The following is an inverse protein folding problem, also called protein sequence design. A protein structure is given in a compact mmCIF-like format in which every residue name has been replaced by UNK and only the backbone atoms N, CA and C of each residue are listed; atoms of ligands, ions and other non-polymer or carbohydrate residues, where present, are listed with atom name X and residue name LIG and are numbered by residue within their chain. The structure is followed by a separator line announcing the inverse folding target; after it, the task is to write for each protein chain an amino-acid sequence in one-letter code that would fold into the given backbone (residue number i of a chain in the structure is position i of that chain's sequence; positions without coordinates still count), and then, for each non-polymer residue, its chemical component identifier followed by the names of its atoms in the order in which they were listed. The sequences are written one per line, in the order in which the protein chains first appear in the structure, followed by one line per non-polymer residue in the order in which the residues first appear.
data_IF_947943126105
#
_entry.id   IF_947943126105
#
_cell.length_a   1.000
_cell.length_b   1.000
_cell.length_c   1.000
_cell.angle_alpha   90.00
_cell.angle_beta   90.00
_cell.angle_gamma   90.00
#
_symmetry.space_group_name_H-M   'P 1'
#
loop_
_entity.id
_entity.type
_entity.pdbx_description
1 polymer ?
#
# COMPACT_ATOMS: atom_id res chain seq x y z
N UNK A 1 -39.59 -71.07 24.57
CA UNK A 1 -39.13 -71.76 23.38
C UNK A 1 -38.15 -71.04 22.40
N UNK A 2 -37.21 -71.03 21.86
CA UNK A 2 -36.62 -70.70 21.31
C UNK A 2 -37.03 -69.92 19.97
N UNK A 3 -36.43 -69.07 19.46
CA UNK A 3 -35.54 -69.24 17.60
C UNK A 3 -35.23 -67.76 17.82
N UNK A 4 -33.46 -67.81 17.23
CA UNK A 4 -33.22 -66.81 16.62
C UNK A 4 -33.22 -66.21 15.14
N UNK A 5 -32.87 -65.17 15.32
CA UNK A 5 -32.62 -64.50 13.90
C UNK A 5 -31.57 -63.43 13.66
N UNK A 6 -30.67 -64.02 12.73
CA UNK A 6 -29.25 -63.55 12.77
C UNK A 6 -29.71 -61.91 11.50
N UNK A 7 -28.37 -61.31 11.31
CA UNK A 7 -28.69 -60.35 10.09
C UNK A 7 -28.80 -59.00 9.93
N UNK A 8 -27.84 -57.62 10.00
CA UNK A 8 -26.97 -57.60 9.17
C UNK A 8 -26.14 -56.29 9.46
N UNK A 9 -24.89 -56.41 10.00
CA UNK A 9 -24.30 -55.16 10.18
C UNK A 9 -23.64 -54.29 9.06
N UNK A 10 -23.93 -53.54 8.33
CA UNK A 10 -23.82 -53.01 7.27
C UNK A 10 -22.56 -51.76 7.83
N UNK A 11 -21.35 -51.78 7.81
CA UNK A 11 -20.43 -50.97 8.06
C UNK A 11 -20.20 -49.75 7.08
N UNK A 12 -20.99 -48.61 7.32
CA UNK A 12 -20.92 -47.87 6.10
C UNK A 12 -19.32 -47.06 6.75
N UNK A 13 -18.70 -47.26 5.91
CA UNK A 13 -17.19 -46.09 5.46
C UNK A 13 -17.39 -45.35 4.78
N UNK A 14 -18.13 -44.11 6.22
CA UNK A 14 -17.59 -42.72 6.05
C UNK A 14 -16.23 -42.59 5.71
N UNK A 15 -15.91 -42.35 4.47
CA UNK A 15 -14.54 -41.71 3.97
C UNK A 15 -13.97 -40.18 4.68
N UNK A 16 -12.99 -40.02 5.35
CA UNK A 16 -12.69 -38.61 5.52
C UNK A 16 -12.69 -37.87 4.38
N UNK A 17 -13.76 -37.60 3.86
CA UNK A 17 -13.56 -36.17 2.80
C UNK A 17 -13.15 -34.85 3.14
N UNK A 18 -12.17 -35.23 3.27
CA UNK A 18 -11.63 -33.56 4.00
C UNK A 18 -11.97 -32.24 3.09
N UNK A 19 -12.71 -31.78 3.61
CA UNK A 19 -13.13 -30.11 3.19
C UNK A 19 -12.21 -29.64 1.96
N UNK A 20 -11.92 -29.70 1.28
CA UNK A 20 -10.90 -28.62 0.42
C UNK A 20 -11.33 -27.16 0.27
N UNK A 21 -11.50 -26.79 1.51
CA UNK A 21 -11.69 -25.24 1.35
C UNK A 21 -11.11 -24.70 0.23
N UNK A 22 -12.11 -24.04 -0.24
CA UNK A 22 -12.05 -23.40 -2.10
C UNK A 22 -11.18 -22.44 -1.54
N UNK A 23 -9.89 -21.82 -2.51
CA UNK A 23 -9.20 -20.79 -2.24
C UNK A 23 -9.87 -19.85 -1.87
N UNK A 24 -9.84 -18.49 -0.87
CA UNK A 24 -10.22 -17.58 -0.61
C UNK A 24 -9.97 -16.88 -1.90
N UNK A 25 -10.95 -16.26 -2.47
CA UNK A 25 -10.65 -15.34 -3.78
C UNK A 25 -9.90 -14.04 -3.13
N UNK A 26 -9.09 -13.44 -3.93
CA UNK A 26 -8.28 -12.51 -3.64
C UNK A 26 -9.21 -11.55 -3.90
N UNK A 27 -9.50 -9.99 -3.49
CA UNK A 27 -10.01 -9.14 -3.19
C UNK A 27 -9.53 -8.29 -4.19
N UNK A 28 -9.53 -7.38 -5.37
CA UNK A 28 -9.40 -6.15 -6.07
C UNK A 28 -8.74 -5.41 -4.99
N UNK A 29 -7.64 -4.68 -5.56
CA UNK A 29 -7.68 -3.02 -4.64
C UNK A 29 -8.35 -2.26 -4.78
N UNK A 30 -8.69 -1.55 -3.52
CA UNK A 30 -9.76 -0.05 -3.75
C UNK A 30 -8.73 1.41 -3.53
N UNK A 31 -9.03 2.27 -4.32
CA UNK A 31 -8.67 3.41 -4.22
C UNK A 31 -9.75 4.12 -2.91
N UNK A 32 -8.59 4.34 -1.47
CA UNK A 32 -10.24 4.36 -0.70
C UNK A 32 -9.86 5.90 -0.59
N UNK A 33 -8.74 6.70 -1.14
CA UNK A 33 -8.90 8.13 -1.29
C UNK A 33 -8.46 8.41 -2.27
N UNK A 34 -8.99 9.64 -2.96
CA UNK A 34 -7.87 10.71 -3.87
C UNK A 34 -8.67 12.03 -3.80
N UNK A 35 -7.78 12.72 -4.13
CA UNK A 35 -7.60 14.43 -4.29
C UNK A 35 -6.98 14.60 -5.80
N UNK A 36 -7.35 15.77 -6.26
CA UNK A 36 -6.79 16.54 -7.62
C UNK A 36 -7.24 18.07 -7.65
N UNK A 37 -6.17 18.29 -7.95
CA UNK A 37 -6.44 19.86 -8.56
C UNK A 37 -5.73 20.36 -9.91
N UNK A 38 -6.09 21.85 -10.38
CA UNK A 38 -5.68 22.09 -11.43
C UNK A 38 -5.25 23.44 -11.17
N UNK A 39 -4.09 23.59 -11.60
CA UNK A 39 -3.64 24.33 -11.22
C UNK A 39 -2.72 25.55 -12.61
N UNK A 40 -3.17 26.82 -13.02
CA UNK A 40 -3.43 27.33 -14.21
C UNK A 40 -1.34 28.17 -14.34
N UNK A 41 -0.71 27.84 -14.76
CA UNK A 41 0.81 28.23 -15.25
C UNK A 41 1.03 28.57 -16.30
N UNK A 42 2.32 29.48 -16.66
CA UNK A 42 2.29 30.04 -17.84
C UNK A 42 2.54 29.05 -19.04
N UNK A 43 2.81 27.87 -18.66
CA UNK A 43 2.76 26.41 -19.76
C UNK A 43 1.59 26.07 -20.07
N UNK A 44 0.57 26.18 -19.46
CA UNK A 44 -0.98 26.12 -19.47
C UNK A 44 -1.82 25.52 -17.94
N UNK A 45 -2.29 24.66 -17.92
CA UNK A 45 -2.44 23.94 -17.00
C UNK A 45 -2.63 22.61 -16.25
N UNK A 46 -1.82 22.78 -14.88
CA UNK A 46 -1.38 21.61 -14.49
C UNK A 46 -2.40 20.86 -13.91
N UNK A 47 -2.35 19.73 -13.63
CA UNK A 47 -3.43 18.63 -13.04
C UNK A 47 -2.31 18.00 -12.41
N UNK A 48 -2.37 18.09 -10.77
CA UNK A 48 -1.90 17.51 -10.09
C UNK A 48 -3.04 16.86 -9.34
N UNK A 49 -2.54 15.19 -8.56
CA UNK A 49 -3.50 14.58 -8.29
C UNK A 49 -2.17 13.94 -6.79
N UNK A 50 -3.05 13.19 -5.59
CA UNK A 50 -2.63 11.91 -5.15
C UNK A 50 -4.13 11.09 -4.84
N UNK A 51 -3.41 9.96 -4.15
CA UNK A 51 -4.39 8.36 -4.24
C UNK A 51 -3.70 8.04 -3.40
N UNK A 52 -4.74 6.96 -2.43
CA UNK A 52 -4.05 5.87 -1.45
C UNK A 52 -5.23 4.29 -1.95
N UNK A 53 -4.36 3.78 -2.80
CA UNK A 53 -4.90 2.16 -2.87
C UNK A 53 -4.85 0.93 -1.28
N UNK A 54 -5.81 0.57 -0.94
CA UNK A 54 -5.44 -0.59 -0.02
C UNK A 54 -5.65 -1.89 -0.81
N UNK A 55 -5.19 -2.31 0.19
CA UNK A 55 -5.19 -4.28 -0.26
C UNK A 55 -5.78 -4.70 1.05
N UNK A 56 -6.81 -5.40 0.62
CA UNK A 56 -7.37 -6.25 2.03
C UNK A 56 -6.75 -7.62 1.80
N UNK A 57 -6.10 -8.15 1.21
CA UNK A 57 -5.21 -9.11 1.14
C UNK A 57 -4.20 -9.34 2.21
N UNK A 58 -4.49 -10.07 3.20
CA UNK A 58 -3.70 -10.29 4.20
C UNK A 58 -2.46 -10.55 3.58
N UNK A 59 -1.77 -11.57 2.40
CA UNK A 59 -0.75 -12.32 2.47
C UNK A 59 -0.39 -12.23 0.73
N UNK A 60 -1.10 -11.48 -0.22
CA UNK A 60 -0.43 -10.93 -1.42
C UNK A 60 -0.23 -9.56 -1.60
N UNK A 61 1.13 -9.53 -1.85
CA UNK A 61 1.30 -8.06 -2.75
C UNK A 61 0.51 -7.86 -4.09
N UNK A 62 -0.23 -6.73 -4.42
CA UNK A 62 -0.81 -6.13 -5.59
C UNK A 62 0.22 -5.72 -6.43
N UNK A 63 0.88 -6.49 -7.52
CA UNK A 63 1.91 -6.28 -8.14
C UNK A 63 1.76 -5.52 -9.68
N UNK A 64 2.13 -4.93 -10.36
CA UNK A 64 2.27 -4.46 -11.95
C UNK A 64 1.27 -3.22 -12.09
N UNK A 65 0.66 -2.36 -10.49
CA UNK A 65 -0.47 -1.76 -10.37
C UNK A 65 -0.31 -0.40 -11.28
N UNK A 66 -0.89 -0.29 -12.21
CA UNK A 66 -1.48 1.15 -13.01
C UNK A 66 -2.09 2.12 -12.44
N UNK A 67 -2.07 3.53 -12.31
CA UNK A 67 -3.35 4.15 -12.14
C UNK A 67 -3.52 4.71 -13.24
N UNK A 68 -4.56 4.92 -13.93
CA UNK A 68 -5.13 5.95 -14.92
C UNK A 68 -5.84 7.17 -14.51
N UNK A 69 -4.69 8.75 -14.95
CA UNK A 69 -5.73 9.38 -14.58
C UNK A 69 -6.07 10.34 -15.80
N UNK A 70 -7.48 10.85 -15.61
CA UNK A 70 -7.81 11.55 -16.95
C UNK A 70 -8.69 12.72 -16.52
N UNK A 71 -7.93 13.79 -17.40
CA UNK A 71 -8.87 15.21 -17.20
C UNK A 71 -9.69 15.16 -18.52
N UNK A 72 -10.67 15.78 -18.52
CA UNK A 72 -12.16 15.99 -19.19
C UNK A 72 -12.08 17.32 -18.90
N UNK A 73 -12.50 18.72 -19.88
CA UNK A 73 -13.01 19.56 -20.17
C UNK A 73 -14.24 19.43 -20.02
N UNK A 74 -15.03 20.93 -20.00
CA UNK A 74 -16.64 20.91 -19.58
C UNK A 74 -17.13 20.85 -20.99
N UNK A 75 -16.99 20.36 -21.63
CA UNK A 75 -17.39 19.65 -23.19
C UNK A 75 -17.62 18.10 -23.11
N UNK A 76 -16.80 17.53 -22.11
CA UNK A 76 -16.40 16.27 -22.07
C UNK A 76 -15.58 15.54 -22.80
N UNK A 77 -14.55 16.34 -23.44
CA UNK A 77 -13.26 16.03 -24.27
C UNK A 77 -12.03 15.68 -23.24
N UNK A 78 -11.15 14.66 -23.81
CA UNK A 78 -10.05 14.16 -23.04
C UNK A 78 -9.08 15.46 -23.00
N UNK A 79 -8.30 16.26 -22.17
CA UNK A 79 -7.30 17.37 -22.23
C UNK A 79 -6.40 16.76 -21.49
N UNK A 80 -6.47 15.55 -20.65
CA UNK A 80 -5.35 14.96 -20.11
C UNK A 80 -5.61 13.91 -20.28
N UNK A 81 -4.42 12.96 -20.04
CA UNK A 81 -4.24 11.40 -19.54
C UNK A 81 -2.96 10.90 -19.48
N UNK A 82 -2.74 10.19 -17.86
CA UNK A 82 -1.54 9.99 -17.97
C UNK A 82 -1.75 8.18 -17.00
N UNK A 83 -0.74 7.53 -17.75
CA UNK A 83 -0.55 6.09 -16.92
C UNK A 83 0.74 5.97 -16.33
N UNK A 84 0.26 6.10 -14.82
CA UNK A 84 1.40 5.65 -13.89
C UNK A 84 2.11 4.36 -13.50
N UNK A 85 2.53 3.87 -13.83
CA UNK A 85 3.17 2.44 -12.94
C UNK A 85 3.22 2.79 -11.53
N UNK A 86 2.95 2.33 -10.93
CA UNK A 86 2.92 2.15 -9.29
C UNK A 86 3.87 1.34 -8.03
N UNK A 87 4.52 1.24 -7.43
CA UNK A 87 5.51 0.01 -7.17
C UNK A 87 4.41 -0.77 -6.29
N UNK A 88 4.73 -1.58 -5.66
CA UNK A 88 3.57 -2.92 -5.63
C UNK A 88 3.39 -2.55 -3.87
N UNK A 89 1.76 -2.78 -3.85
CA UNK A 89 0.87 -2.87 -2.77
C UNK A 89 0.88 -3.62 -1.68
N UNK A 90 1.36 -3.29 -0.76
CA UNK A 90 1.69 -3.98 0.48
C UNK A 90 1.16 -5.64 0.67
N UNK A 91 0.95 -6.31 1.65
CA UNK A 91 -0.61 -7.26 2.30
C UNK A 91 -0.64 -6.66 2.81
N UNK A 92 -2.06 -6.53 3.21
CA UNK A 92 -2.80 -5.71 4.52
C UNK A 92 -2.61 -4.48 4.37
N UNK A 93 -1.91 -3.92 3.60
CA UNK A 93 -1.17 -2.86 3.92
C UNK A 93 -1.91 -1.27 2.92
N UNK A 94 -1.78 -0.41 2.11
CA UNK A 94 -2.09 0.71 1.89
C UNK A 94 -0.88 1.68 0.93
N UNK A 95 -1.08 1.90 -0.28
CA UNK A 95 -0.03 2.80 -1.28
C UNK A 95 -0.88 3.92 -1.18
N UNK A 96 0.00 4.94 -1.21
CA UNK A 96 -0.16 6.44 -0.98
C UNK A 96 0.73 6.50 -2.82
N UNK A 97 -0.15 7.21 -3.84
CA UNK A 97 0.69 7.78 -4.83
C UNK A 97 0.46 8.78 -5.23
N UNK A 98 0.92 9.56 -5.86
CA UNK A 98 0.96 11.20 -6.38
C UNK A 98 1.52 11.44 -7.75
N UNK A 99 1.52 12.37 -8.40
CA UNK A 99 1.54 12.66 -9.74
C UNK A 99 0.95 13.88 -9.90
N UNK A 100 2.06 14.55 -11.29
CA UNK A 100 1.14 15.42 -11.80
C UNK A 100 1.71 15.61 -13.62
N UNK A 101 0.85 16.71 -14.70
CA UNK A 101 1.01 16.21 -15.55
C UNK A 101 0.28 17.90 -16.46
N UNK A 102 1.07 17.99 -17.11
CA UNK A 102 0.33 19.23 -18.40
C UNK A 102 -0.91 18.79 -18.68
N UNK A 103 -1.63 19.87 -19.29
CA UNK A 103 -3.40 19.51 -19.83
C UNK A 103 -3.28 20.35 -21.16
N UNK A 104 -4.05 19.84 -22.09
CA UNK A 104 -3.78 20.58 -23.43
C UNK A 104 -4.98 21.81 -23.58
N UNK A 105 -6.24 21.55 -22.66
CA UNK A 105 -6.88 22.76 -22.14
C UNK A 105 -7.39 22.28 -20.71
N UNK A 106 -8.33 23.02 -20.16
CA UNK A 106 -8.46 23.35 -18.79
C UNK A 106 -9.39 22.04 -18.90
N UNK A 107 -8.75 21.45 -17.27
CA UNK A 107 -9.58 20.09 -17.17
C UNK A 107 -11.02 20.79 -16.34
N UNK A 108 -12.04 20.65 -16.42
CA UNK A 108 -13.18 20.51 -15.69
C UNK A 108 -13.72 19.65 -13.85
N UNK A 109 -13.31 18.35 -15.11
CA UNK A 109 -13.44 17.03 -14.09
C UNK A 109 -12.12 16.32 -14.49
N UNK A 110 -11.50 15.62 -13.14
CA UNK A 110 -10.44 15.23 -13.61
C UNK A 110 -10.56 13.61 -12.46
N UNK A 111 -10.24 12.06 -13.28
CA UNK A 111 -11.10 11.33 -12.88
C UNK A 111 -9.59 10.35 -12.09
N UNK A 112 -9.78 9.53 -11.43
CA UNK A 112 -8.30 8.31 -11.14
C UNK A 112 -9.10 6.92 -11.29
N UNK A 113 -8.88 6.21 -12.05
CA UNK A 113 -9.26 4.62 -11.97
C UNK A 113 -7.42 4.12 -11.59
N UNK A 114 -7.42 2.86 -11.72
CA UNK A 114 -6.48 1.70 -11.51
C UNK A 114 -6.54 0.45 -12.37
N UNK A 115 -6.04 -0.10 -13.06
CA UNK A 115 -6.19 -1.61 -13.50
C UNK A 115 -5.80 -2.44 -12.38
N UNK A 116 -6.51 -3.85 -12.83
CA UNK A 116 -6.47 -4.85 -11.86
C UNK A 116 -4.59 -5.17 -11.27
N UNK A 117 -4.20 -5.35 -10.14
CA UNK A 117 -2.60 -6.23 -9.68
C UNK A 117 -2.77 -7.21 -10.24
N UNK A 118 -1.59 -7.63 -10.45
CA UNK A 118 -0.91 -9.30 -10.31
C UNK A 118 -1.06 -9.48 -8.85
N UNK A 119 -1.19 -10.54 -8.75
CA UNK A 119 -1.50 -11.32 -6.89
C UNK A 119 -0.12 -11.88 -6.91
N UNK A 120 0.78 -11.57 -6.30
CA UNK A 120 1.66 -12.51 -5.56
C UNK A 120 1.70 -12.47 -4.28
N UNK A 121 1.67 -13.85 -4.03
CA UNK A 121 1.69 -14.08 -2.05
C UNK A 121 2.98 -13.95 -1.97
N UNK A 122 3.09 -12.97 -0.79
CA UNK A 122 4.26 -12.96 -0.03
C UNK A 122 5.09 -14.55 0.46
N UNK A 123 6.49 -14.08 -0.25
CA UNK A 123 7.51 -15.19 0.43
C UNK A 123 7.93 -14.98 1.95
N UNK A 124 7.03 -13.97 2.75
CA UNK A 124 7.29 -13.84 4.60
C UNK A 124 6.28 -13.42 5.18
N UNK A 125 5.93 -13.47 5.87
CA UNK A 125 4.86 -13.26 6.92
C UNK A 125 4.77 -11.99 7.05
N UNK A 126 3.52 -11.40 7.60
CA UNK A 126 3.19 -9.67 7.17
C UNK A 126 4.31 -9.22 7.48
N UNK A 127 4.67 -9.56 9.47
CA UNK A 127 5.38 -9.26 10.34
C UNK A 127 6.73 -8.90 10.27
N UNK A 128 7.27 -9.37 8.79
CA UNK A 128 8.69 -9.25 8.25
C UNK A 128 8.71 -8.03 7.80
N UNK A 129 7.69 -7.49 6.87
CA UNK A 129 8.04 -6.22 6.49
C UNK A 129 7.74 -4.69 7.36
N UNK A 130 8.75 -4.37 7.96
CA UNK A 130 9.16 -3.39 8.51
C UNK A 130 8.70 -1.90 8.26
N UNK A 131 8.02 -1.01 8.72
CA UNK A 131 7.84 0.07 7.68
C UNK A 131 8.92 0.81 8.35
N UNK A 132 9.41 2.02 7.28
CA UNK A 132 10.28 2.58 7.42
C UNK A 132 9.85 4.21 7.85
N UNK A 133 10.59 4.11 8.84
CA UNK A 133 10.09 5.52 10.12
C UNK A 133 10.60 6.96 9.28
N UNK A 134 9.77 7.72 9.67
CA UNK A 134 10.29 9.31 9.75
C UNK A 134 10.30 9.88 10.30
N UNK A 135 10.74 11.10 10.76
CA UNK A 135 10.91 11.74 12.22
C UNK A 135 11.47 13.43 11.32
N UNK A 136 10.82 14.08 12.28
CA UNK A 136 11.44 15.65 12.37
C UNK A 136 10.95 15.91 10.91
N UNK A 137 9.57 15.37 10.61
CA UNK A 137 9.12 16.10 9.42
C UNK A 137 8.23 17.60 9.46
N UNK A 138 8.08 18.31 8.41
CA UNK A 138 8.03 19.79 8.62
C UNK A 138 7.78 20.24 7.47
N UNK A 139 6.40 20.82 7.77
CA UNK A 139 5.88 21.45 6.25
C UNK A 139 5.37 22.63 6.76
N UNK A 140 5.90 23.75 5.21
CA UNK A 140 6.24 25.04 5.31
C UNK A 140 5.23 25.71 3.93
N UNK A 141 4.28 26.20 4.15
CA UNK A 141 3.42 26.85 2.91
C UNK A 141 4.46 27.77 2.60
N UNK A 142 4.63 27.64 1.08
CA UNK A 142 5.33 29.14 0.48
C UNK A 142 4.70 29.68 -0.19
N UNK A 143 5.37 31.24 -0.77
CA UNK A 143 4.67 32.23 -1.25
C UNK A 143 3.57 32.06 -2.00
N UNK A 144 3.93 31.02 -3.50
CA UNK A 144 3.21 30.73 -4.34
C UNK A 144 1.75 29.72 -3.86
N UNK A 145 1.85 29.52 -2.67
CA UNK A 145 0.64 28.49 -2.13
C UNK A 145 1.31 26.63 -1.89
N UNK A 146 2.05 26.31 -2.49
CA UNK A 146 2.33 25.11 -2.70
C UNK A 146 3.37 24.78 -1.25
N UNK A 147 3.37 23.89 -0.87
CA UNK A 147 4.28 23.36 0.29
C UNK A 147 5.36 22.72 0.19
N UNK A 148 6.62 23.08 1.04
CA UNK A 148 7.64 22.25 1.35
C UNK A 148 7.87 21.25 2.66
N UNK A 149 7.62 20.32 2.38
CA UNK A 149 8.36 19.13 3.31
C UNK A 149 9.20 18.89 3.11
N UNK A 150 9.62 18.67 4.37
CA UNK A 150 11.06 18.19 4.92
C UNK A 150 11.34 17.14 5.84
N UNK A 151 12.48 16.30 5.66
CA UNK A 151 12.04 15.04 7.35
C UNK A 151 13.13 14.60 6.95
N UNK A 152 13.31 13.25 8.12
CA UNK A 152 14.03 12.06 7.91
C UNK A 152 13.58 10.85 7.53
N UNK A 153 14.24 9.88 7.19
CA UNK A 153 13.86 8.98 6.71
C UNK A 153 15.09 7.58 7.68
N UNK A 154 14.25 6.28 8.15
CA UNK A 154 15.41 5.66 8.95
C UNK A 154 14.75 4.44 8.03
N UNK A 155 16.10 3.00 8.08
CA UNK A 155 16.05 1.77 7.94
C UNK A 155 15.62 0.68 8.61
N UNK A 156 14.41 0.03 8.98
CA UNK A 156 14.36 -0.59 9.45
C UNK A 156 14.66 -2.06 9.96
N UNK A 157 15.53 -2.36 8.03
CA UNK A 157 16.38 -3.69 7.79
C UNK A 157 17.71 -3.37 8.13
N UNK A 158 18.54 -4.31 7.78
CA UNK A 158 20.05 -4.74 8.11
C UNK A 158 20.83 -4.38 6.91
N UNK A 159 19.97 -4.65 5.61
CA UNK A 159 20.47 -4.39 4.34
C UNK A 159 20.06 -3.01 4.23
N UNK A 160 21.04 -2.01 3.37
CA UNK A 160 20.64 -0.67 2.96
C UNK A 160 19.49 -1.19 1.63
N UNK A 161 18.46 -0.25 1.70
CA UNK A 161 17.41 0.06 0.82
C UNK A 161 17.94 0.73 -0.54
N UNK A 162 17.96 0.23 -1.18
CA UNK A 162 19.07 1.12 -2.35
C UNK A 162 18.04 2.69 -3.27
N UNK A 163 16.72 2.68 -3.26
CA UNK A 163 15.78 3.46 -2.80
C UNK A 163 14.51 3.37 -2.58
N UNK A 164 14.06 4.39 -1.82
CA UNK A 164 13.27 4.65 -1.26
C UNK A 164 11.87 5.92 -2.11
N UNK A 165 11.02 5.53 -2.10
CA UNK A 165 9.86 6.69 -2.27
C UNK A 165 9.44 7.44 -1.06
N UNK A 166 9.31 8.52 -0.72
CA UNK A 166 8.86 9.20 0.19
C UNK A 166 7.83 10.23 0.18
N UNK A 167 6.36 9.36 -0.07
CA UNK A 167 4.93 10.18 -0.26
C UNK A 167 4.94 11.43 0.91
N UNK A 168 4.63 12.33 0.33
CA UNK A 168 3.60 13.38 1.47
C UNK A 168 2.45 13.53 1.35
N UNK A 169 1.38 13.65 1.77
CA UNK A 169 -0.18 13.55 2.20
C UNK A 169 -0.72 14.83 2.75
N UNK A 170 -1.03 16.03 2.20
CA UNK A 170 -1.67 17.01 2.92
C UNK A 170 -2.94 16.68 3.03
N UNK A 171 -3.33 17.10 4.82
CA UNK A 171 -4.48 16.40 5.53
C UNK A 171 -5.10 17.89 5.89
N UNK A 172 -6.70 17.91 5.61
CA UNK A 172 -7.18 19.50 6.55
C UNK A 172 -7.50 18.82 8.06
N UNK A 173 -8.18 19.12 8.84
CA UNK A 173 -8.04 19.65 10.07
C UNK A 173 -9.20 18.08 10.03
N UNK A 174 -10.43 17.63 8.93
CA UNK A 174 -11.00 16.64 9.42
C UNK A 174 -10.53 15.44 8.49
N UNK A 175 -9.40 15.47 8.92
CA UNK A 175 -8.72 14.53 8.12
C UNK A 175 -8.43 14.00 6.45
N UNK A 176 -9.26 15.26 5.71
CA UNK A 176 -9.42 15.11 4.21
C UNK A 176 -7.83 14.91 3.37
N UNK A 177 -7.71 13.90 2.33
CA UNK A 177 -6.64 14.17 1.65
C UNK A 177 -6.85 15.80 0.79
N UNK A 178 -5.92 16.60 0.67
CA UNK A 178 -5.81 17.58 -0.35
C UNK A 178 -5.10 17.85 -1.64
N UNK A 179 -4.00 16.84 -1.16
CA UNK A 179 -2.59 16.78 -2.34
C UNK A 179 -1.50 16.13 -1.84
N UNK A 180 -0.64 15.98 -2.95
CA UNK A 180 0.86 15.00 -2.23
C UNK A 180 1.30 15.37 -2.96
N UNK A 181 2.68 15.05 -2.61
CA UNK A 181 3.83 14.85 -3.62
C UNK A 181 5.07 13.50 -2.81
N UNK A 182 6.04 13.35 -3.60
CA UNK A 182 7.21 12.53 -3.59
C UNK A 182 8.26 12.66 -3.98
N UNK A 183 9.41 12.10 -3.60
CA UNK A 183 10.65 12.29 -3.31
C UNK A 183 11.09 10.77 -3.15
N UNK A 184 12.81 11.10 -4.01
CA UNK A 184 13.28 9.69 -3.22
C UNK A 184 14.61 9.96 -2.78
N UNK A 185 14.85 9.16 -2.32
CA UNK A 185 16.03 8.77 -1.35
C UNK A 185 16.40 7.70 -1.44
N UNK A 186 17.65 7.55 -1.62
CA UNK A 186 18.98 6.87 -2.06
C UNK A 186 19.65 5.98 -1.27
N UNK A 187 20.06 4.84 -1.22
CA UNK A 187 20.96 4.01 -0.47
C UNK A 187 20.95 4.27 1.34
N UNK A 188 19.74 4.21 1.34
CA UNK A 188 19.12 4.14 2.96
C UNK A 188 19.70 3.36 4.04
N UNK A 189 21.10 3.62 4.55
CA UNK A 189 21.63 2.48 5.40
C UNK A 189 20.80 2.45 6.71
N UNK A 190 20.93 1.31 7.76
CA UNK A 190 20.95 0.76 8.62
C UNK A 190 21.47 1.79 9.33
N UNK A 191 21.07 3.14 10.92
CA UNK A 191 21.96 3.56 11.43
C UNK A 191 21.86 4.66 10.59
N UNK A 192 21.80 5.01 9.83
CA UNK A 192 21.95 6.53 9.40
C UNK A 192 20.40 7.10 8.93
N UNK A 193 20.51 8.27 9.08
CA UNK A 193 19.10 9.62 8.74
C UNK A 193 18.86 10.01 7.89
N UNK A 194 19.36 10.12 6.41
CA UNK A 194 19.54 11.08 5.50
C UNK A 194 18.51 11.42 5.61
N UNK A 195 18.20 12.96 4.89
CA UNK A 195 17.25 14.07 4.84
C UNK A 195 16.46 13.66 3.29
N UNK A 196 15.25 14.19 3.70
CA UNK A 196 14.44 14.30 2.24
C UNK A 196 13.80 15.45 1.98
N UNK A 197 13.71 16.01 1.09
CA UNK A 197 12.66 17.68 0.80
C UNK A 197 12.05 17.21 -0.19
N UNK A 198 11.02 17.57 -0.42
CA UNK A 198 9.51 17.61 -1.49
C UNK A 198 8.85 18.83 -1.70
N UNK A 199 8.53 18.88 -2.61
CA UNK A 199 7.36 19.78 -3.18
C UNK A 199 6.08 19.15 -3.11
N UNK A 200 4.99 19.80 -2.28
CA UNK A 200 3.55 19.63 -2.40
C UNK A 200 3.13 20.65 -3.75
N UNK A 201 2.58 20.45 -4.52
CA UNK A 201 1.85 21.73 -5.76
C UNK A 201 0.53 21.34 -5.37
N UNK A 202 -0.25 22.59 -6.27
CA UNK A 202 -1.93 22.59 -6.84
C UNK A 202 -2.76 21.92 -5.30
N UNK A 203 -1.74 22.78 -4.13
CA UNK A 203 -2.84 22.82 -3.21
C UNK A 203 -4.27 23.85 -3.04
N UNK A 204 -5.18 23.33 -3.05
CA UNK A 204 -6.25 24.78 -2.88
C UNK A 204 -6.05 25.47 -2.43
N UNK A 205 -6.21 27.02 -2.60
CA UNK A 205 -5.64 28.11 -1.70
C UNK A 205 -6.71 28.45 -0.74
N UNK A 206 -7.84 28.09 -0.96
CA UNK A 206 -8.95 28.06 0.07
C UNK A 206 -9.03 26.94 1.08
N UNK A 207 -8.05 26.05 1.20
CA UNK A 207 -7.28 24.51 2.32
C UNK A 207 -6.73 24.98 2.74
N UNK A 208 -6.73 24.82 4.13
CA UNK A 208 -5.97 25.00 5.70
C UNK A 208 -5.18 23.65 5.92
N UNK A 209 -3.85 23.20 5.36
CA UNK A 209 -3.20 21.73 5.93
C UNK A 209 -3.14 22.20 7.07
N UNK A 210 -3.83 20.90 7.75
CA UNK A 210 -3.95 21.05 9.42
C UNK A 210 -2.71 19.80 9.37
N UNK A 211 -2.43 19.21 8.91
CA UNK A 211 -1.34 17.69 8.98
C UNK A 211 -0.70 17.06 7.78
N UNK A 212 0.45 16.89 7.86
CA UNK A 212 1.06 16.19 6.76
C UNK A 212 1.21 14.71 7.23
N UNK A 213 0.63 13.67 6.10
CA UNK A 213 1.16 12.46 6.77
C UNK A 213 2.51 12.00 5.50
N UNK A 214 3.38 11.01 5.90
CA UNK A 214 4.46 10.83 5.46
C UNK A 214 4.55 9.50 5.36
N UNK A 215 4.71 8.60 4.21
CA UNK A 215 4.45 7.01 4.24
C UNK A 215 5.81 6.92 3.08
N UNK A 216 6.67 6.01 3.75
CA UNK A 216 7.98 5.83 2.42
C UNK A 216 7.80 4.15 2.59
N UNK A 217 8.44 3.56 1.53
CA UNK A 217 8.47 2.36 0.83
C UNK A 217 9.50 2.14 -0.40
N UNK A 218 9.44 0.72 -0.36
CA UNK A 218 10.62 0.61 -1.45
C UNK A 218 10.44 0.96 -3.01
N UNK A 219 10.73 1.63 -3.88
CA UNK A 219 10.76 1.57 -4.65
C UNK A 219 10.47 0.45 -6.31
N UNK A 220 9.43 0.73 -6.76
CA UNK A 220 9.32 -0.78 -8.12
C UNK A 220 7.88 -1.26 -7.82
N UNK A 221 7.60 -1.63 -9.45
CA UNK A 221 6.48 -2.34 -9.32
C UNK A 221 6.00 -3.68 -9.24
N UNK A 222 7.32 -4.50 -8.43
CA UNK A 222 7.18 -5.53 -7.65
C UNK A 222 7.56 -5.50 -6.06
N UNK A 223 7.03 -6.55 -5.76
CA UNK A 223 7.61 -6.73 -4.29
C UNK A 223 9.04 -6.91 -3.66
N UNK A 224 9.58 -7.39 -4.51
CA UNK A 224 11.08 -8.33 -4.77
C UNK A 224 12.41 -7.16 -3.98
N UNK A 225 12.46 -5.55 -4.31
CA UNK A 225 13.00 -4.92 -3.03
C UNK A 225 12.38 -5.20 -1.73
N UNK A 226 11.14 -5.07 -1.54
CA UNK A 226 11.11 -5.24 0.24
C UNK A 226 11.04 -6.50 0.76
N UNK A 227 11.13 -7.29 -0.44
CA UNK A 227 10.98 -8.81 0.18
C UNK A 227 12.62 -9.25 0.31
N UNK A 228 13.67 -8.75 -0.55
CA UNK A 228 15.54 -8.93 -0.22
C UNK A 228 15.77 -8.16 1.11
N UNK A 229 14.98 -6.71 1.19
CA UNK A 229 15.56 -5.99 2.78
C UNK A 229 14.79 -7.38 3.76
N UNK A 230 13.58 -7.40 4.03
CA UNK A 230 13.13 -8.68 4.43
C UNK A 230 13.75 -9.91 5.08
N UNK A 231 14.40 -10.50 3.70
CA UNK A 231 15.63 -11.83 3.99
C UNK A 231 16.61 -11.08 4.59
N UNK A 232 17.28 -10.03 4.31
CA UNK A 232 18.52 -9.44 5.46
C UNK A 232 18.43 -9.38 6.59
N UNK A 233 17.18 -9.07 6.97
CA UNK A 233 16.44 -9.56 8.60
C UNK A 233 16.32 -7.84 9.14
N UNK A 234 15.58 -7.80 10.06
CA UNK A 234 15.44 -5.82 10.83
C UNK A 234 16.36 -6.04 11.80
N UNK A 235 16.03 -4.57 12.57
CA UNK A 235 16.76 -3.97 13.55
C UNK A 235 15.93 -3.49 14.59
N UNK A 236 16.14 -3.01 15.70
CA UNK A 236 17.00 -4.36 16.28
C UNK A 236 16.48 -6.20 16.17
N UNK A 237 17.75 -6.81 16.23
CA UNK A 237 17.40 -8.00 16.14
C UNK A 237 16.60 -8.46 17.86
N UNK A 238 15.31 -8.88 17.20
CA UNK A 238 15.00 -9.40 18.52
C UNK A 238 15.38 -10.79 19.38
N UNK A 239 16.54 -10.37 20.12
CA UNK A 239 17.48 -11.47 20.98
C UNK A 239 16.53 -11.84 22.18
N UNK A 240 15.66 -10.92 22.48
CA UNK A 240 14.37 -11.53 23.75
C UNK A 240 13.80 -13.25 22.88
N UNK A 241 14.49 -14.23 23.95
CA UNK A 241 13.89 -15.32 23.67
C UNK A 241 12.35 -15.30 24.11
N UNK A 242 11.59 -16.02 23.10
CA UNK A 242 10.26 -15.70 23.15
C UNK A 242 9.86 -16.35 24.49
N UNK A 243 9.14 -15.57 24.97
CA UNK A 243 8.47 -15.98 26.36
C UNK A 243 6.81 -16.83 26.05
N UNK A 244 6.43 -16.98 24.96
CA UNK A 244 5.68 -18.25 24.58
C UNK A 244 5.96 -19.13 24.17
N UNK A 245 5.24 -20.17 24.51
CA UNK A 245 6.18 -21.38 23.73
C UNK A 245 5.80 -22.04 22.90
N UNK A 246 6.50 -22.53 21.64
CA UNK A 246 6.78 -22.60 20.54
C UNK A 246 5.32 -23.45 19.99
N UNK A 247 4.87 -22.74 19.12
CA UNK A 247 3.75 -23.23 18.77
C UNK A 247 3.42 -24.93 18.53
N UNK A 248 3.11 -25.46 18.95
CA UNK A 248 2.62 -26.90 19.29
C UNK A 248 2.35 -27.70 17.80
N UNK A 249 1.67 -26.53 16.73
CA UNK A 249 1.33 -26.72 15.79
C UNK A 249 1.38 -25.56 15.18
N UNK A 250 2.41 -25.67 13.20
CA UNK A 250 1.80 -24.82 12.62
C UNK A 250 0.62 -24.17 12.57
N UNK A 251 0.26 -23.09 12.10
CA UNK A 251 -1.18 -22.44 11.86
C UNK A 251 -1.47 -22.44 10.57
N UNK A 252 -1.36 -23.55 9.73
CA UNK A 252 -2.10 -24.09 8.74
C UNK A 252 -3.61 -24.30 9.53
N UNK A 253 -4.52 -23.93 9.23
CA UNK A 253 -6.22 -23.72 9.42
C UNK A 253 -6.56 -23.97 11.52
N UNK A 254 -6.91 -22.53 11.93
CA UNK A 254 -8.01 -22.87 12.83
C UNK A 254 -9.08 -23.73 12.48
N UNK A 255 -8.96 -24.93 12.89
CA UNK A 255 -10.63 -25.70 13.01
C UNK A 255 -11.41 -24.95 13.99
N UNK A 256 -12.90 -24.86 13.10
CA UNK A 256 -13.52 -24.53 14.09
C UNK A 256 -14.14 -25.38 15.35
N UNK A 257 -15.00 -25.10 16.46
CA UNK A 257 -14.77 -26.54 17.42
C UNK A 257 -16.09 -27.34 16.87
N UNK A 258 -15.46 -28.74 17.05
CA UNK A 258 -16.13 -29.11 15.83
C UNK A 258 -15.50 -30.77 15.62
N UNK A 259 -14.05 -30.75 15.75
CA UNK A 259 -13.32 -31.88 15.20
C UNK A 259 -13.20 -33.06 15.95
N UNK A 260 -14.14 -33.67 16.55
CA UNK A 260 -13.54 -35.33 16.35
C UNK A 260 -13.71 -36.10 15.58
N UNK A 261 -12.87 -36.85 14.72
CA UNK A 261 -13.10 -37.95 14.38
C UNK A 261 -11.71 -38.47 13.39
#
# INVERSE_FOLDING_TARGET
MRITVLALAALFLAGCSGEEQAPAQLKPLSLAEQASTVVKSDDGYVVNWAGVLSNDNPWHFGEHVVATVVGRDSKGAEVVRMDQPLDAVPPGGRLAFTGQAVADGKPAKVTIEHRPAQWRQAARVVSAFKPFRTSRVQSLRQKDGSYLVMGTVANPYRLPASSLVVSALLRDSAGKLLGGGSAFVDDVKTGTTPRFILTVDGVPSSAKVARTETVVRTWGSTARPYEELALGGAVPVHTVKPTTEPFLRDRARQAMPGDEH
#
